data_IF_536035406535
#
_entry.id   IF_536035406535
#
_cell.length_a   1.000
_cell.length_b   1.000
_cell.length_c   1.000
_cell.angle_alpha   90.00
_cell.angle_beta   90.00
_cell.angle_gamma   90.00
#
_symmetry.space_group_name_H-M   'P 1'
#
loop_
_entity.id
_entity.type
_entity.pdbx_description
1 polymer ?
#
# COMPACT_ATOMS: atom_id res chain seq x y z
N UNK A 1 9.94 11.75 -11.49
CA UNK A 1 9.16 12.08 -9.96
C UNK A 1 8.13 10.81 -10.50
N UNK A 2 8.34 9.55 -10.15
CA UNK A 2 7.41 8.46 -10.34
C UNK A 2 6.37 7.82 -9.74
N UNK A 3 5.32 8.23 -10.20
CA UNK A 3 3.49 7.89 -10.19
C UNK A 3 4.13 6.75 -8.88
N UNK A 4 3.03 7.16 -7.58
CA UNK A 4 3.06 7.12 -6.24
C UNK A 4 1.94 5.55 -6.22
N UNK A 5 2.40 4.71 -5.51
CA UNK A 5 1.75 3.64 -5.61
C UNK A 5 0.87 3.71 -4.09
N UNK A 6 -0.58 4.40 -4.41
CA UNK A 6 -1.45 4.64 -3.62
C UNK A 6 -2.46 3.39 -3.49
N UNK A 7 -2.35 2.60 -2.00
CA UNK A 7 -3.13 2.10 -1.44
C UNK A 7 -4.24 2.50 -0.71
N UNK A 8 -5.56 2.95 -1.35
CA UNK A 8 -6.82 3.50 -0.81
C UNK A 8 -7.77 2.14 0.26
N UNK A 9 -7.64 1.98 1.23
CA UNK A 9 -8.31 1.32 2.03
C UNK A 9 -9.89 2.33 2.66
N UNK A 10 -10.87 2.35 2.21
CA UNK A 10 -12.26 3.30 2.58
C UNK A 10 -13.01 2.24 3.72
N UNK A 11 -12.95 2.79 4.32
CA UNK A 11 -13.58 2.56 5.90
C UNK A 11 -14.51 3.57 6.53
N UNK A 12 -15.65 3.07 7.00
CA UNK A 12 -16.60 3.90 7.77
C UNK A 12 -15.73 4.70 8.20
N UNK A 13 -16.24 5.76 9.00
CA UNK A 13 -15.77 6.98 9.62
C UNK A 13 -15.30 6.53 11.25
N UNK A 14 -14.83 5.82 11.18
CA UNK A 14 -13.90 4.93 12.35
C UNK A 14 -12.66 5.43 12.59
N UNK A 15 -12.21 6.66 12.73
CA UNK A 15 -10.99 7.27 12.51
C UNK A 15 -10.45 6.66 13.83
N UNK A 16 -10.63 6.56 14.86
CA UNK A 16 -9.91 5.60 15.85
C UNK A 16 -9.27 4.39 15.42
N UNK A 17 -10.08 3.22 14.76
CA UNK A 17 -9.05 2.23 13.92
C UNK A 17 -8.29 2.68 12.96
N UNK A 18 -8.74 3.63 12.02
CA UNK A 18 -7.33 4.14 11.28
C UNK A 18 -6.38 4.64 11.58
N UNK A 19 -6.36 5.62 12.56
CA UNK A 19 -5.67 6.19 13.30
C UNK A 19 -4.16 4.90 14.18
N UNK A 20 -5.35 4.14 14.85
CA UNK A 20 -4.70 2.70 15.26
C UNK A 20 -4.00 1.79 14.47
N UNK A 21 -4.12 1.86 13.62
CA UNK A 21 -3.59 1.59 12.03
C UNK A 21 -2.42 1.99 11.98
N UNK A 22 -2.57 3.54 11.52
CA UNK A 22 -1.38 3.94 11.26
C UNK A 22 -0.01 3.97 12.45
N UNK A 23 -0.26 3.62 13.47
CA UNK A 23 0.49 3.63 14.47
C UNK A 23 1.14 2.16 15.01
N UNK A 24 0.20 1.08 14.51
CA UNK A 24 0.77 -0.57 14.65
C UNK A 24 1.49 -0.76 13.14
N UNK A 25 1.23 0.30 11.95
CA UNK A 25 1.94 0.01 10.59
C UNK A 25 3.03 0.58 11.32
N UNK A 26 3.15 1.94 11.63
CA UNK A 26 4.51 3.28 11.80
C UNK A 26 4.49 3.23 10.29
N UNK A 27 3.11 3.54 9.69
CA UNK A 27 3.18 4.21 8.63
C UNK A 27 1.76 4.66 7.82
N UNK A 28 1.70 5.35 6.12
CA UNK A 28 0.67 5.93 6.05
C UNK A 28 0.71 7.40 6.58
N UNK A 29 -1.15 7.39 6.69
CA UNK A 29 -1.79 8.70 7.11
C UNK A 29 -3.15 8.48 6.59
N UNK A 30 -3.82 9.18 7.92
CA UNK A 30 -5.44 9.59 7.53
C UNK A 30 -5.91 10.89 6.59
N UNK A 31 -6.50 10.31 6.18
CA UNK A 31 -7.70 11.79 5.19
C UNK A 31 -8.97 11.56 5.20
N UNK A 32 -9.76 12.76 6.45
CA UNK A 32 -11.15 12.76 5.98
C UNK A 32 -11.64 12.67 5.14
N UNK A 33 -12.73 12.01 4.38
CA UNK A 33 -13.02 12.51 3.05
C UNK A 33 -14.43 12.71 3.51
N UNK A 34 -15.47 13.46 2.92
CA UNK A 34 -16.89 13.79 3.32
C UNK A 34 -17.68 12.81 3.81
N UNK A 35 -17.87 11.15 2.79
CA UNK A 35 -18.71 10.42 3.38
C UNK A 35 -17.99 9.10 3.91
N UNK A 36 -16.85 9.09 4.11
CA UNK A 36 -15.36 8.17 4.29
C UNK A 36 -14.10 8.52 5.35
N UNK A 37 -13.40 7.85 5.44
CA UNK A 37 -12.09 7.58 6.33
C UNK A 37 -11.16 6.77 4.74
N UNK A 38 -9.98 7.64 4.18
CA UNK A 38 -9.16 7.37 3.65
C UNK A 38 -8.08 7.18 4.49
N UNK A 39 -7.30 5.43 4.52
CA UNK A 39 -5.82 5.36 4.93
C UNK A 39 -4.93 5.18 3.69
N UNK A 40 -4.15 5.96 3.21
CA UNK A 40 -2.77 6.14 2.59
C UNK A 40 -1.78 5.96 2.89
N UNK A 41 -0.64 4.98 1.93
CA UNK A 41 0.62 4.87 2.17
C UNK A 41 1.14 5.85 0.79
N UNK A 42 2.36 6.27 0.67
CA UNK A 42 2.73 7.17 -0.31
C UNK A 42 3.84 6.86 -0.25
N UNK A 43 4.75 6.82 0.64
CA UNK A 43 6.08 5.74 0.23
C UNK A 43 6.00 4.59 0.04
N UNK A 44 6.93 4.35 -1.02
CA UNK A 44 7.31 3.56 -1.87
C UNK A 44 8.10 2.22 -0.84
N UNK A 45 8.75 2.98 -0.32
CA UNK A 45 9.85 2.20 1.07
C UNK A 45 8.37 1.48 1.77
N UNK A 46 7.57 2.07 2.44
CA UNK A 46 6.73 1.66 3.50
C UNK A 46 5.86 0.55 2.96
N UNK A 47 5.42 1.12 1.60
CA UNK A 47 4.42 -0.21 0.38
C UNK A 47 5.54 -1.30 0.49
N UNK A 48 6.84 -1.13 -0.06
CA UNK A 48 7.35 -2.30 -0.16
C UNK A 48 8.04 -3.24 0.96
N UNK A 49 8.21 -2.27 1.64
CA UNK A 49 8.61 -3.17 3.38
C UNK A 49 7.90 -3.69 4.16
N UNK A 50 6.56 -3.10 4.27
CA UNK A 50 5.36 -3.20 5.36
C UNK A 50 4.38 -3.56 4.84
N UNK A 51 3.72 -3.08 3.55
CA UNK A 51 2.62 -3.55 3.09
C UNK A 51 2.18 -4.77 1.86
N UNK A 52 3.25 -5.06 1.14
CA UNK A 52 3.48 -5.86 0.79
C UNK A 52 3.70 -7.68 1.33
N UNK A 53 4.69 -7.25 2.51
CA UNK A 53 4.61 -8.50 3.48
C UNK A 53 3.80 -8.97 4.20
N UNK A 54 2.34 -7.86 4.79
CA UNK A 54 1.79 -8.38 5.43
C UNK A 54 0.33 -8.71 4.10
N UNK A 55 0.22 -8.14 3.04
CA UNK A 55 -0.94 -9.15 2.18
C UNK A 55 -0.47 -10.29 1.69
N UNK A 56 0.93 -10.44 1.67
CA UNK A 56 1.79 -11.73 1.44
C UNK A 56 1.40 -12.84 2.61
N UNK A 57 1.64 -12.61 3.93
CA UNK A 57 1.18 -13.41 5.16
C UNK A 57 -0.48 -13.50 5.50
N UNK A 58 -0.87 -12.59 4.91
CA UNK A 58 -2.21 -12.43 5.06
C UNK A 58 -3.45 -12.20 4.23
N UNK A 59 -3.41 -13.01 3.22
CA UNK A 59 -3.67 -13.24 1.82
C UNK A 59 -5.14 -12.87 1.61
N UNK A 60 -5.78 -12.33 0.62
CA UNK A 60 -6.65 -11.71 0.15
C UNK A 60 -8.16 -12.89 -0.04
N UNK A 61 -8.62 -13.67 0.67
CA UNK A 61 -9.56 -14.34 0.62
C UNK A 61 -9.89 -14.83 -1.11
N UNK A 62 -9.64 -15.93 -1.42
CA UNK A 62 -9.28 -16.51 -2.65
C UNK A 62 -10.56 -16.19 -3.94
N UNK A 63 -9.81 -15.35 -4.82
CA UNK A 63 -10.33 -15.14 -5.79
C UNK A 63 -11.01 -14.05 -6.66
N UNK A 64 -11.29 -13.15 -5.38
CA UNK A 64 -11.95 -11.88 -6.14
C UNK A 64 -11.53 -11.04 -6.65
N UNK A 65 -12.07 -9.81 -7.48
CA UNK A 65 -11.44 -8.55 -8.09
C UNK A 65 -10.29 -7.86 -7.37
N UNK A 66 -10.49 -8.14 -6.17
CA UNK A 66 -9.59 -7.68 -5.24
C UNK A 66 -8.02 -7.89 -4.69
N UNK A 67 -7.90 -9.78 -4.96
CA UNK A 67 -7.07 -10.23 -4.93
C UNK A 67 -6.48 -9.79 -6.28
N UNK A 68 -7.35 -9.71 -7.09
CA UNK A 68 -6.50 -9.16 -8.57
C UNK A 68 -5.71 -8.74 -8.62
N UNK A 69 -6.17 -6.99 -8.14
CA UNK A 69 -5.85 -5.79 -7.95
C UNK A 69 -4.48 -5.64 -6.79
N UNK A 70 -4.60 -6.48 -5.81
CA UNK A 70 -3.16 -6.65 -5.58
C UNK A 70 -2.10 -7.16 -5.87
N UNK A 71 -2.46 -8.56 -6.84
CA UNK A 71 -1.41 -9.28 -7.39
C UNK A 71 -0.58 -8.15 -8.84
N UNK A 72 -1.60 -7.40 -9.36
CA UNK A 72 -0.98 -6.66 -9.93
C UNK A 72 -0.34 -5.26 -9.59
N UNK A 73 -0.32 -4.93 -8.47
CA UNK A 73 0.07 -4.13 -7.47
C UNK A 73 1.37 -4.22 -7.00
N UNK A 74 1.47 -5.52 -6.74
CA UNK A 74 2.80 -6.43 -6.65
C UNK A 74 3.78 -6.28 -7.46
N UNK A 75 3.19 -7.09 -8.90
CA UNK A 75 4.15 -6.67 -9.97
C UNK A 75 4.58 -5.36 -10.26
N UNK A 76 4.06 -4.27 -9.98
CA UNK A 76 4.00 -3.28 -10.53
C UNK A 76 5.25 -2.56 -9.53
N UNK A 77 5.02 -2.72 -8.03
CA UNK A 77 5.96 -2.48 -7.17
C UNK A 77 7.47 -3.31 -7.23
N UNK A 78 7.49 -4.69 -7.90
CA UNK A 78 8.62 -5.12 -8.34
C UNK A 78 9.44 -5.06 -9.71
N UNK A 79 8.59 -4.35 -10.59
CA UNK A 79 9.05 -3.46 -11.59
C UNK A 79 9.60 -2.19 -10.84
N UNK A 80 9.39 -1.70 -10.41
CA UNK A 80 9.92 -0.46 -9.88
C UNK A 80 11.21 -0.77 -8.83
N UNK A 81 10.99 -1.80 -7.93
CA UNK A 81 12.54 -2.37 -7.28
C UNK A 81 14.03 -2.48 -8.34
N UNK A 82 13.32 -3.23 -9.37
CA UNK A 82 14.28 -3.78 -10.56
C UNK A 82 15.14 -2.54 -11.67
N UNK A 83 13.74 -1.59 -12.03
CA UNK A 83 14.35 -0.12 -12.60
C UNK A 83 15.11 0.42 -11.78
N UNK A 84 15.21 0.82 -10.35
CA UNK A 84 15.75 1.44 -9.37
C UNK A 84 17.16 0.84 -9.02
N UNK A 85 17.18 -0.91 -9.03
CA UNK A 85 18.36 -1.85 -9.17
C UNK A 85 19.11 -1.18 -10.17
N UNK A 86 18.95 -1.31 -11.58
CA UNK A 86 19.39 -0.85 -13.00
C UNK A 86 20.15 0.42 -12.53
N UNK A 87 19.37 1.45 -12.50
CA UNK A 87 19.63 2.61 -12.24
C UNK A 87 21.10 3.15 -11.63
N UNK A 88 21.14 2.00 -10.27
CA UNK A 88 21.93 2.04 -9.13
C UNK A 88 23.21 1.91 -10.09
N UNK A 89 23.65 0.52 -10.62
CA UNK A 89 24.73 -0.49 -10.91
C UNK A 89 25.10 0.47 -12.88
N UNK A 90 24.77 1.44 -13.38
CA UNK A 90 25.25 2.22 -14.27
C UNK A 90 25.80 2.97 -14.01
N UNK A 91 26.49 3.34 -12.66
CA UNK A 91 27.01 4.77 -12.11
C UNK A 91 28.49 3.42 -11.41
#
# INVERSE_FOLDING_TARGET
MLILLYLLLLIDRDKELLESLIQTLNCGRYIVKPDCGEFIVEKFTDVRDKIIPIFEKFKLRHGGAKSLNYEDFKKAALLIVEQLLLMRTTH
#
